data_IF_914826590030
#
_entry.id   IF_914826590030
#
_cell.length_a   1.000
_cell.length_b   1.000
_cell.length_c   1.000
_cell.angle_alpha   90.00
_cell.angle_beta   90.00
_cell.angle_gamma   90.00
#
_symmetry.space_group_name_H-M   'P 1'
#
loop_
_entity.id
_entity.type
_entity.pdbx_description
1 polymer ?
#
# COMPACT_ATOMS: atom_id res chain seq x y z
N UNK A 1 2.17 -12.58 -4.00
CA UNK A 1 2.02 -12.21 -2.30
C UNK A 1 1.85 -10.75 -2.42
N UNK A 2 1.48 -9.94 -1.65
CA UNK A 2 1.08 -8.69 -0.93
C UNK A 2 1.35 -8.92 -0.04
N UNK A 3 2.69 -8.46 0.71
CA UNK A 3 2.85 -8.01 1.87
C UNK A 3 3.27 -6.23 2.50
N UNK A 4 2.53 -6.09 3.26
CA UNK A 4 1.76 -4.76 3.84
C UNK A 4 2.45 -4.72 5.21
N UNK A 5 2.40 -3.09 5.55
CA UNK A 5 2.22 -2.72 6.75
C UNK A 5 1.51 -1.38 6.63
N UNK A 6 0.38 -1.03 7.12
CA UNK A 6 -0.58 0.02 7.08
C UNK A 6 -1.07 0.00 8.52
N UNK A 7 -1.93 1.09 8.60
CA UNK A 7 -2.74 1.71 9.24
C UNK A 7 -3.98 1.92 9.50
N UNK A 8 -5.14 1.65 9.83
CA UNK A 8 -6.46 1.89 9.66
C UNK A 8 -6.79 2.46 11.25
N UNK A 9 -8.05 3.62 11.21
CA UNK A 9 -8.18 4.23 12.55
C UNK A 9 -9.12 3.17 13.21
N UNK A 10 -8.76 3.74 14.23
CA UNK A 10 -9.28 2.95 15.67
C UNK A 10 -10.86 3.36 15.66
N UNK A 11 -11.56 4.22 15.16
CA UNK A 11 -12.54 5.29 15.40
C UNK A 11 -12.79 5.58 13.85
N UNK A 12 -14.04 5.26 13.32
CA UNK A 12 -14.55 5.66 12.21
C UNK A 12 -15.38 7.14 12.22
N UNK A 13 -14.33 8.32 12.98
CA UNK A 13 -14.37 9.13 13.40
C UNK A 13 -14.90 10.66 12.45
N UNK A 14 -15.08 10.36 11.00
CA UNK A 14 -15.18 10.90 10.49
C UNK A 14 -16.40 10.28 9.17
N UNK A 15 -16.48 8.87 9.31
CA UNK A 15 -17.44 7.74 8.91
C UNK A 15 -16.44 6.65 8.24
N UNK A 16 -17.26 5.96 6.85
CA UNK A 16 -16.68 5.04 6.59
C UNK A 16 -15.69 5.34 5.24
N UNK A 17 -14.66 4.14 5.02
CA UNK A 17 -13.49 4.29 4.43
C UNK A 17 -13.78 5.21 3.12
N UNK A 18 -12.84 6.10 2.63
CA UNK A 18 -11.53 6.46 3.30
C UNK A 18 -12.44 8.07 4.32
N UNK A 19 -13.27 8.36 4.41
CA UNK A 19 -13.29 9.39 5.10
C UNK A 19 -12.40 9.57 6.40
N UNK A 20 -12.59 8.12 7.17
CA UNK A 20 -11.72 8.81 8.14
C UNK A 20 -9.94 7.83 7.97
N UNK A 21 -9.85 8.03 6.94
CA UNK A 21 -7.90 7.97 6.53
C UNK A 21 -7.69 6.37 5.93
N UNK A 22 -6.25 5.86 5.43
CA UNK A 22 -6.07 5.12 5.51
C UNK A 22 -4.38 4.90 5.35
N UNK A 23 -3.29 4.44 6.11
CA UNK A 23 -2.02 4.88 6.05
C UNK A 23 -1.37 3.49 5.89
N UNK A 24 -0.81 3.43 4.47
CA UNK A 24 -0.32 2.59 3.98
C UNK A 24 1.48 2.84 4.60
N UNK A 25 1.96 2.57 5.26
CA UNK A 25 3.51 2.44 4.99
C UNK A 25 4.19 1.73 4.61
N UNK A 26 4.01 0.84 4.04
CA UNK A 26 4.33 0.31 2.52
C UNK A 26 3.62 -1.17 2.32
N UNK A 27 3.27 -0.60 1.21
CA UNK A 27 2.76 -2.34 0.52
C UNK A 27 3.80 -2.31 -1.34
N UNK A 28 3.75 -3.86 -0.89
CA UNK A 28 4.96 -4.18 -2.15
C UNK A 28 4.34 -5.45 -2.87
N UNK A 29 4.32 -5.15 -4.48
CA UNK A 29 4.23 -6.93 -5.01
C UNK A 29 5.38 -7.83 -4.81
N UNK A 30 5.32 -8.65 -4.06
CA UNK A 30 6.31 -10.13 -4.47
C UNK A 30 6.68 -10.83 -4.97
N UNK A 31 6.39 -10.04 -6.68
CA UNK A 31 6.54 -10.48 -7.73
C UNK A 31 7.84 -10.51 -7.88
N UNK A 32 8.95 -11.01 -8.80
CA UNK A 32 10.69 -10.38 -9.02
C UNK A 32 10.04 -9.96 -10.55
N UNK A 33 9.88 -10.68 -11.45
CA UNK A 33 9.22 -10.29 -12.76
C UNK A 33 8.24 -9.91 -13.02
N UNK A 34 7.68 -9.18 -12.20
CA UNK A 34 5.79 -8.49 -12.81
C UNK A 34 6.60 -7.21 -13.35
N UNK A 35 5.48 -7.16 -14.17
CA UNK A 35 5.87 -5.92 -14.94
C UNK A 35 4.38 -5.27 -15.55
N UNK A 36 4.31 -3.80 -15.25
CA UNK A 36 3.68 -3.51 -15.98
C UNK A 36 3.46 -2.05 -16.68
N UNK A 37 2.59 -2.38 -17.77
CA UNK A 37 3.37 -0.43 -18.75
C UNK A 37 5.04 -0.61 -18.99
N UNK A 38 5.58 -1.93 -19.16
CA UNK A 38 7.00 -2.34 -19.47
C UNK A 38 8.11 -1.67 -18.60
N UNK A 39 7.34 -1.19 -17.35
CA UNK A 39 8.08 -0.94 -15.96
C UNK A 39 8.28 -2.01 -14.84
N UNK A 40 8.99 -2.53 -14.33
CA UNK A 40 9.11 -2.94 -12.95
C UNK A 40 8.14 -2.55 -12.40
N UNK A 41 7.30 -3.52 -11.84
CA UNK A 41 6.40 -3.07 -10.84
C UNK A 41 6.17 -4.06 -9.73
N UNK A 42 6.78 -5.07 -9.29
CA UNK A 42 7.11 -6.02 -8.57
C UNK A 42 8.02 -5.68 -7.27
N UNK A 43 8.63 -6.55 -6.82
CA UNK A 43 9.26 -6.75 -5.54
C UNK A 43 10.54 -5.58 -5.57
N UNK A 44 10.95 -4.76 -6.14
CA UNK A 44 12.12 -3.95 -6.67
C UNK A 44 11.24 -2.73 -6.20
N UNK A 45 9.97 -3.12 -5.87
CA UNK A 45 9.00 -0.92 -5.82
C UNK A 45 8.25 -1.26 -4.73
N UNK A 46 8.16 -0.62 -3.66
CA UNK A 46 7.91 -0.04 -2.78
C UNK A 46 7.06 1.14 -2.53
N UNK A 47 5.48 0.90 -2.34
CA UNK A 47 4.72 2.19 -2.09
C UNK A 47 3.73 2.51 -0.87
N UNK A 48 3.71 3.79 -0.55
CA UNK A 48 3.67 3.97 0.63
C UNK A 48 2.08 5.10 0.18
N UNK A 49 1.18 5.21 0.91
CA UNK A 49 -0.34 6.04 0.34
C UNK A 49 -1.16 5.91 1.49
N UNK A 50 -1.14 7.74 1.25
CA UNK A 50 -2.48 7.91 2.32
C UNK A 50 -3.66 8.06 1.40
N UNK A 51 -4.56 7.30 1.83
CA UNK A 51 -5.97 7.33 1.22
C UNK A 51 -6.65 7.82 2.21
N UNK A 52 -7.53 9.20 1.55
CA UNK A 52 -8.89 9.80 2.24
C UNK A 52 -9.52 10.42 1.07
N UNK A 53 -10.65 10.89 1.41
CA UNK A 53 -11.62 11.18 0.33
C UNK A 53 -13.02 11.67 1.06
N UNK A 54 -14.15 11.82 0.42
CA UNK A 54 -15.44 12.15 0.80
C UNK A 54 -16.09 11.28 0.46
N UNK A 55 -15.93 10.39 -0.04
CA UNK A 55 -16.31 8.93 -0.79
C UNK A 55 -14.93 7.53 -1.42
N UNK A 56 -15.88 6.89 -1.48
CA UNK A 56 -14.84 5.39 -2.08
C UNK A 56 -14.42 6.00 -3.69
N UNK A 57 -15.49 6.51 -4.33
CA UNK A 57 -15.04 7.11 -5.81
C UNK A 57 -14.23 8.58 -5.48
N UNK A 58 -14.21 9.18 -4.43
CA UNK A 58 -13.37 10.04 -4.49
C UNK A 58 -12.27 10.42 -3.32
N UNK A 59 -11.80 9.14 -3.36
CA UNK A 59 -10.58 8.72 -2.58
C UNK A 59 -9.18 9.73 -3.19
N UNK A 60 -8.64 10.41 -2.50
CA UNK A 60 -7.45 11.23 -3.49
C UNK A 60 -6.35 11.06 -3.17
N UNK A 61 -5.90 9.49 -2.59
CA UNK A 61 -4.42 8.85 -2.81
C UNK A 61 -3.49 9.22 -3.78
N UNK A 62 -3.90 9.30 -4.82
CA UNK A 62 -2.70 9.54 -6.48
C UNK A 62 -2.76 11.05 -5.68
N UNK A 63 -2.87 11.61 -5.16
CA UNK A 63 -2.31 13.37 -4.97
C UNK A 63 -1.37 13.08 -3.49
N UNK A 64 -1.17 11.87 -2.98
CA UNK A 64 -0.36 11.03 -1.62
C UNK A 64 -0.07 9.66 -1.62
N UNK A 65 0.30 9.23 -3.02
CA UNK A 65 1.04 7.92 -2.73
C UNK A 65 2.44 8.31 -3.73
N UNK A 66 3.44 7.60 -2.79
CA UNK A 66 5.36 7.85 -3.16
C UNK A 66 5.47 6.61 -3.35
N UNK A 67 6.45 6.43 -4.15
CA UNK A 67 6.82 5.13 -4.62
C UNK A 67 8.37 5.38 -3.98
N UNK A 68 9.23 4.08 -4.00
CA UNK A 68 10.39 3.64 -3.93
C UNK A 68 11.11 2.69 -4.33
N UNK A 69 11.71 2.80 -5.37
CA UNK A 69 12.45 2.38 -6.58
C UNK A 69 13.97 1.65 -6.38
N UNK A 70 14.06 0.53 -5.88
CA UNK A 70 15.52 0.19 -5.86
C UNK A 70 16.40 -0.26 -7.02
N UNK A 71 17.82 -0.08 -7.60
CA UNK A 71 18.44 0.31 -8.54
C UNK A 71 19.03 -1.13 -8.61
N UNK A 72 19.25 -1.70 -7.23
CA UNK A 72 19.75 -2.97 -7.12
C UNK A 72 19.23 -3.82 -6.18
N UNK A 73 19.13 -5.29 -6.13
CA UNK A 73 18.56 -5.56 -5.17
C UNK A 73 16.75 -5.87 -5.23
N UNK A 74 16.24 -6.41 -4.32
CA UNK A 74 14.57 -6.31 -4.16
C UNK A 74 14.75 -5.93 -2.99
N UNK A 75 13.09 -5.69 -2.28
CA UNK A 75 12.70 -5.53 -1.27
C UNK A 75 12.24 -6.76 -0.44
N UNK A 76 12.74 -8.03 -0.93
CA UNK A 76 12.15 -9.43 -1.03
C UNK A 76 13.29 -9.93 -0.35
N UNK A 77 15.24 -9.93 -0.83
CA UNK A 77 15.68 -10.34 -0.55
C UNK A 77 16.65 -9.70 0.90
N UNK A 78 16.74 -8.28 1.70
CA UNK A 78 17.53 -8.02 2.47
C UNK A 78 16.40 -7.41 3.76
N UNK A 79 16.52 -7.41 5.53
CA UNK A 79 15.62 -6.53 6.24
C UNK A 79 15.81 -5.31 4.98
N UNK A 80 14.72 -4.55 5.57
CA UNK A 80 14.46 -3.01 5.53
C UNK A 80 14.14 -2.46 6.69
N UNK A 81 14.47 -1.49 6.80
CA UNK A 81 13.94 -0.07 7.58
C UNK A 81 12.52 0.91 7.27
N UNK A 82 11.52 0.00 7.93
CA UNK A 82 10.34 0.85 7.38
C UNK A 82 9.38 1.72 8.17
N UNK A 83 9.86 3.42 7.88
CA UNK A 83 9.51 4.45 9.30
C UNK A 83 8.73 5.15 9.03
N UNK A 84 7.66 5.30 9.66
CA UNK A 84 6.60 6.72 9.92
C UNK A 84 6.76 7.69 10.83
N UNK A 85 7.26 8.45 10.45
CA UNK A 85 6.97 10.00 11.11
C UNK A 85 5.60 10.76 10.78
N UNK A 86 4.90 10.54 12.02
CA UNK A 86 3.65 11.57 12.01
C UNK A 86 3.61 12.49 13.19
N UNK A 87 3.82 13.34 12.44
CA UNK A 87 3.59 14.75 13.53
C UNK A 87 2.63 15.72 13.60
N UNK A 88 2.36 16.18 14.43
CA UNK A 88 0.90 17.31 13.95
C UNK A 88 1.24 18.50 12.73
N UNK A 89 1.99 18.45 12.08
CA UNK A 89 2.87 19.54 11.43
C UNK A 89 2.76 18.77 10.09
N UNK A 90 2.82 16.87 9.77
CA UNK A 90 2.83 16.59 8.76
C UNK A 90 3.10 14.84 8.90
N UNK A 91 3.02 14.50 7.78
CA UNK A 91 3.73 13.00 7.78
C UNK A 91 4.66 12.65 6.91
N UNK A 92 5.59 11.84 7.07
CA UNK A 92 6.76 11.48 6.43
C UNK A 92 6.86 9.78 6.49
N UNK A 93 6.94 9.10 5.29
CA UNK A 93 7.87 7.41 5.24
C UNK A 93 8.88 7.80 4.65
N UNK A 94 9.38 6.68 5.36
CA UNK A 94 11.15 6.79 5.12
C UNK A 94 11.24 5.15 5.08
N UNK A 95 12.15 4.89 4.16
CA UNK A 95 12.71 3.42 3.54
C UNK A 95 13.88 3.60 3.62
N UNK A 96 14.72 2.63 4.67
CA UNK A 96 16.34 2.71 5.23
C UNK A 96 16.61 3.95 5.31
N UNK A 97 16.09 4.88 6.34
CA UNK A 97 16.58 6.17 6.70
C UNK A 97 15.52 7.54 5.78
N UNK A 98 15.77 7.20 4.53
CA UNK A 98 15.92 7.76 3.32
C UNK A 98 14.15 8.50 2.93
N UNK A 99 14.17 9.75 3.13
CA UNK A 99 12.35 10.35 3.26
C UNK A 99 12.38 9.62 1.36
N UNK A 100 10.86 9.07 1.07
CA UNK A 100 10.18 8.52 -0.49
C UNK A 100 9.22 9.46 -0.08
N UNK A 101 8.08 10.00 0.57
CA UNK A 101 7.27 10.62 0.24
C UNK A 101 7.30 11.98 1.71
N UNK A 102 6.51 12.88 1.70
CA UNK A 102 6.04 13.39 2.61
C UNK A 102 4.82 14.81 2.59
N UNK A 103 4.05 15.25 3.64
CA UNK A 103 2.95 15.79 2.97
C UNK A 103 2.94 17.00 4.68
N UNK A 104 2.91 17.84 4.67
CA UNK A 104 2.93 19.11 5.75
C UNK A 104 1.55 19.34 5.44
N UNK A 105 1.11 20.12 6.79
CA UNK A 105 -0.16 20.62 7.04
C UNK A 105 -0.79 21.46 5.53
N UNK A 106 -1.45 20.71 4.40
CA UNK A 106 -1.71 21.79 3.32
C UNK A 106 -2.71 22.77 3.78
N UNK A 107 -2.48 23.66 3.02
CA UNK A 107 -3.44 24.93 3.14
C UNK A 107 -4.90 24.82 3.12
N UNK A 108 -5.25 25.01 4.33
CA UNK A 108 -7.50 24.56 4.41
C UNK A 108 -7.92 23.27 4.39
N UNK A 109 -6.20 22.34 5.05
CA UNK A 109 -6.71 21.06 4.71
C UNK A 109 -6.95 20.42 4.03
N UNK A 110 -6.91 19.00 4.31
CA UNK A 110 -7.29 18.05 3.32
C UNK A 110 -8.24 18.21 2.37
N UNK A 111 -9.34 18.97 2.68
CA UNK A 111 -10.61 18.96 2.01
C UNK A 111 -10.00 19.99 0.86
N UNK A 112 -9.29 20.72 1.36
CA UNK A 112 -9.14 22.13 0.02
C UNK A 112 -7.88 21.61 -1.23
N UNK A 113 -7.00 20.22 -0.61
CA UNK A 113 -6.21 19.99 -1.04
C UNK A 113 -6.66 18.74 -1.83
N UNK A 114 -7.99 18.43 -1.75
CA UNK A 114 -8.72 17.06 -2.55
C UNK A 114 -9.56 18.11 -3.21
N UNK A 115 -9.80 19.30 -3.64
CA UNK A 115 -10.97 19.73 -4.10
C UNK A 115 -12.32 19.94 -3.96
N UNK A 116 -12.51 19.10 -2.96
CA UNK A 116 -13.78 18.87 -2.24
C UNK A 116 -14.42 20.31 -2.53
N UNK A 117 -16.16 20.17 -2.49
CA UNK A 117 -16.82 21.13 -2.36
C UNK A 117 -18.16 20.92 -1.94
N UNK A 118 -18.87 21.52 -1.17
CA UNK A 118 -19.79 21.52 -0.01
C UNK A 118 -19.09 21.45 1.45
N UNK A 119 -20.07 21.09 2.06
CA UNK A 119 -19.56 20.96 3.85
C UNK A 119 -18.39 19.84 3.63
N UNK A 120 -17.41 20.65 4.82
CA UNK A 120 -16.63 20.25 4.85
C UNK A 120 -16.35 18.92 6.16
N UNK A 121 -16.43 17.92 5.74
CA UNK A 121 -16.30 16.82 6.72
C UNK A 121 -15.57 16.91 7.90
N UNK A 122 -14.39 17.22 7.51
CA UNK A 122 -13.23 17.30 8.78
C UNK A 122 -13.28 18.66 9.65
N UNK A 123 -14.39 19.21 9.06
CA UNK A 123 -14.16 20.64 9.61
C UNK A 123 -14.04 20.76 11.28
N UNK A 124 -14.97 19.55 11.62
CA UNK A 124 -14.72 19.67 13.38
C UNK A 124 -13.10 18.45 13.74
N UNK A 125 -12.51 18.53 12.80
CA UNK A 125 -10.83 17.93 13.16
C UNK A 125 -9.31 18.74 12.89
N UNK A 126 -8.10 18.29 13.22
CA UNK A 126 -7.13 19.56 12.98
C UNK A 126 -7.28 19.44 11.70
N UNK A 127 -6.19 20.42 11.32
CA UNK A 127 -5.83 20.49 9.66
C UNK A 127 -5.47 19.39 8.81
N UNK A 128 -5.12 18.82 9.82
CA UNK A 128 -4.34 17.19 9.81
C UNK A 128 -5.18 16.19 8.99
N UNK A 129 -6.74 16.02 9.99
CA UNK A 129 -7.81 15.47 9.43
C UNK A 129 -7.52 15.27 8.18
N UNK A 130 -8.13 13.55 7.70
CA UNK A 130 -8.73 12.51 8.81
C UNK A 130 -7.36 12.23 9.57
N UNK A 131 -6.41 12.42 9.43
CA UNK A 131 -5.25 11.74 10.46
C UNK A 131 -4.61 12.38 11.49
N UNK A 132 -5.87 12.39 12.15
CA UNK A 132 -5.73 13.10 13.52
C UNK A 132 -6.25 12.67 14.52
N UNK A 133 -6.94 10.97 14.20
CA UNK A 133 -7.43 10.47 15.29
C UNK A 133 -6.47 9.04 15.41
N UNK A 134 -6.72 8.41 16.29
CA UNK A 134 -5.61 7.25 16.23
C UNK A 134 -6.22 6.02 15.89
N UNK A 135 -5.12 4.94 15.27
CA UNK A 135 -4.87 4.20 14.05
C UNK A 135 -4.36 3.29 14.77
N UNK A 136 -4.48 1.62 14.55
CA UNK A 136 -3.96 0.50 14.72
C UNK A 136 -3.26 0.06 13.47
N UNK A 137 -2.58 -0.04 13.85
CA UNK A 137 -0.97 -1.27 13.07
C UNK A 137 -1.33 -2.17 12.71
N UNK A 138 -1.40 -2.53 11.27
CA UNK A 138 -2.08 -4.05 10.65
C UNK A 138 -0.54 -4.45 9.75
N UNK A 139 -0.11 -5.53 9.73
CA UNK A 139 0.58 -6.36 9.12
C UNK A 139 0.03 -7.54 8.42
N UNK A 140 0.14 -7.57 7.27
CA UNK A 140 -0.65 -8.79 6.22
C UNK A 140 0.62 -9.68 5.23
N UNK A 141 0.26 -10.43 4.82
CA UNK A 141 0.71 -10.97 3.84
C UNK A 141 -0.82 -11.39 2.98
N UNK A 142 -1.20 -10.79 1.84
CA UNK A 142 -2.43 -10.95 1.10
C UNK A 142 -1.90 -11.57 -0.11
N UNK A 143 -2.79 -12.61 -0.85
CA UNK A 143 -2.75 -13.09 -1.93
C UNK A 143 -4.20 -12.69 -2.97
N UNK A 144 -3.47 -12.40 -3.84
CA UNK A 144 -4.73 -12.06 -5.40
C UNK A 144 -4.84 -10.88 -5.04
N UNK A 145 -6.26 -10.28 -5.51
CA UNK A 145 -7.31 -9.11 -5.60
C UNK A 145 -6.64 -8.18 -6.58
N UNK A 146 -7.08 -6.86 -6.20
CA UNK A 146 -7.04 -5.94 -7.25
C UNK A 146 -5.86 -4.99 -6.78
N UNK A 147 -5.13 -5.45 -6.37
CA UNK A 147 -3.76 -4.87 -6.29
C UNK A 147 -2.69 -5.11 -7.34
N UNK A 148 -3.31 -6.62 -7.85
CA UNK A 148 -2.51 -6.81 -9.16
C UNK A 148 -3.51 -6.35 -10.23
N UNK A 149 -3.38 -5.36 -11.24
CA UNK A 149 -4.12 -4.88 -12.10
C UNK A 149 -3.94 -5.87 -13.58
N UNK A 150 -5.12 -6.15 -14.15
CA UNK A 150 -4.92 -6.75 -15.98
C UNK A 150 -4.36 -6.60 -16.31
N UNK A 151 -3.79 -5.54 -16.49
CA UNK A 151 -2.63 -4.53 -17.46
C UNK A 151 -1.39 -5.15 -16.99
N UNK A 152 -0.93 -6.27 -16.50
CA UNK A 152 0.43 -6.12 -15.69
C UNK A 152 0.50 -8.11 -16.08
N UNK A 153 1.76 -8.13 -16.02
CA UNK A 153 2.42 -9.25 -16.73
C UNK A 153 3.33 -10.21 -15.38
N UNK A 154 3.66 -11.43 -15.16
CA UNK A 154 4.61 -12.15 -14.29
C UNK A 154 5.25 -12.68 -15.80
N UNK A 155 6.45 -13.29 -15.32
CA UNK A 155 7.48 -13.92 -15.83
C UNK A 155 8.04 -14.80 -15.34
N UNK A 156 8.21 -16.18 -15.98
CA UNK A 156 9.04 -17.15 -14.90
C UNK A 156 10.44 -17.23 -15.02
N UNK A 157 11.37 -18.34 -14.85
CA UNK A 157 12.67 -18.40 -14.61
C UNK A 157 13.34 -18.62 -16.06
N UNK A 158 12.28 -18.86 -16.94
CA UNK A 158 12.62 -18.85 -18.27
C UNK A 158 11.97 -18.18 -19.34
N UNK A 159 11.36 -16.91 -18.33
CA UNK A 159 11.00 -15.57 -19.45
C UNK A 159 9.92 -16.15 -20.08
N UNK A 160 9.00 -16.98 -19.99
CA UNK A 160 7.78 -17.42 -20.24
C UNK A 160 6.88 -17.02 -19.74
N UNK A 161 5.66 -16.01 -19.81
CA UNK A 161 4.52 -15.60 -19.32
C UNK A 161 4.04 -16.54 -18.85
N UNK A 162 3.68 -16.05 -17.37
CA UNK A 162 2.49 -16.28 -16.50
C UNK A 162 1.23 -15.59 -16.60
N UNK A 163 0.50 -16.08 -17.01
CA UNK A 163 -1.11 -15.60 -17.33
C UNK A 163 -1.52 -15.43 -15.72
N UNK A 164 -2.03 -13.98 -15.47
CA UNK A 164 -3.13 -13.73 -14.14
C UNK A 164 -4.05 -14.76 -14.60
N UNK A 165 -4.47 -15.38 -13.03
CA UNK A 165 -5.69 -16.50 -13.35
C UNK A 165 -7.23 -15.56 -13.05
N UNK A 166 -7.22 -14.14 -12.81
CA UNK A 166 -8.37 -13.36 -12.21
C UNK A 166 -7.85 -12.01 -13.36
N UNK A 167 -9.42 -11.67 -13.16
CA UNK A 167 -9.73 -10.37 -13.82
C UNK A 167 -10.60 -9.68 -12.50
N UNK A 168 -10.17 -8.08 -12.31
CA UNK A 168 -10.24 -7.23 -11.23
C UNK A 168 -11.58 -6.91 -11.99
N UNK A 169 -12.36 -6.37 -13.00
CA UNK A 169 -13.65 -6.95 -13.16
C UNK A 169 -14.67 -8.14 -13.12
N UNK A 170 -14.38 -9.14 -13.12
CA UNK A 170 -14.82 -10.46 -12.56
C UNK A 170 -15.64 -10.19 -11.29
N UNK A 171 -17.24 -10.73 -11.40
CA UNK A 171 -17.98 -10.70 -10.25
C UNK A 171 -17.53 -11.54 -8.86
N UNK A 172 -16.45 -12.66 -9.70
CA UNK A 172 -16.02 -13.78 -8.59
C UNK A 172 -14.54 -13.50 -8.64
N UNK A 173 -14.24 -12.61 -9.12
CA UNK A 173 -12.50 -12.99 -9.14
C UNK A 173 -11.29 -13.60 -8.32
N UNK A 174 -12.06 -14.27 -7.03
CA UNK A 174 -10.95 -15.09 -6.24
C UNK A 174 -11.09 -16.17 -6.72
N UNK A 175 -12.89 -16.85 -7.12
CA UNK A 175 -12.85 -18.12 -7.47
C UNK A 175 -11.87 -18.55 -8.26
N UNK A 176 -11.58 -18.06 -9.60
CA UNK A 176 -10.24 -18.23 -10.61
C UNK A 176 -9.19 -18.53 -9.75
N UNK A 177 -8.54 -17.46 -9.43
CA UNK A 177 -7.52 -17.36 -8.62
C UNK A 177 -7.37 -18.77 -7.78
N UNK A 178 -8.35 -19.20 -6.76
CA UNK A 178 -8.32 -20.44 -6.43
C UNK A 178 -8.14 -21.58 -6.77
N UNK A 179 -8.80 -21.88 -8.24
CA UNK A 179 -8.72 -22.87 -9.43
C UNK A 179 -7.83 -23.21 -9.59
N UNK A 180 -6.63 -21.97 -10.21
CA UNK A 180 -5.29 -21.81 -10.25
C UNK A 180 -4.35 -22.54 -9.47
N UNK A 181 -4.63 -22.49 -8.38
CA UNK A 181 -3.88 -22.41 -6.67
C UNK A 181 -2.32 -23.41 -7.04
N UNK A 182 -2.76 -24.60 -8.03
CA UNK A 182 -1.79 -25.69 -8.68
C UNK A 182 -0.69 -24.83 -9.30
N UNK A 183 -0.81 -23.75 -9.68
CA UNK A 183 0.26 -22.82 -10.97
C UNK A 183 0.66 -21.97 -10.19
N UNK A 184 0.42 -20.96 -9.14
CA UNK A 184 0.78 -20.36 -7.74
C UNK A 184 1.45 -21.11 -6.40
N UNK A 185 0.80 -21.95 -6.01
CA UNK A 185 0.84 -22.50 -4.73
C UNK A 185 2.65 -22.71 -4.48
N UNK A 186 3.07 -24.19 -5.79
CA UNK A 186 4.48 -24.31 -5.78
C UNK A 186 5.37 -23.01 -5.83
N UNK A 187 5.30 -22.25 -6.41
CA UNK A 187 6.12 -20.93 -6.66
C UNK A 187 6.57 -20.07 -4.91
N UNK A 188 5.32 -20.79 -4.22
CA UNK A 188 5.84 -20.17 -2.59
C UNK A 188 6.41 -20.61 -1.41
N UNK A 189 6.86 -21.86 -2.07
CA UNK A 189 7.50 -23.47 -1.38
C UNK A 189 8.93 -23.73 -2.08
N UNK A 190 8.94 -23.02 -2.94
CA UNK A 190 10.52 -23.21 -3.54
C UNK A 190 11.38 -22.94 -2.38
N UNK A 191 11.56 -21.88 -1.60
CA UNK A 191 12.32 -21.70 -0.49
C UNK A 191 11.34 -21.61 0.75
N UNK A 192 11.99 -21.84 2.18
CA UNK A 192 11.14 -21.99 2.58
C UNK A 192 11.07 -20.54 3.87
N UNK A 193 11.83 -19.37 2.88
CA UNK A 193 12.14 -17.97 4.07
C UNK A 193 11.19 -17.22 2.70
N UNK A 194 10.88 -17.80 1.27
CA UNK A 194 10.96 -16.77 0.22
C UNK A 194 9.36 -16.00 0.22
N UNK A 195 8.23 -16.67 1.12
CA UNK A 195 6.77 -16.17 1.38
C UNK A 195 6.62 -15.43 2.18
N UNK A 196 7.94 -15.41 3.35
CA UNK A 196 7.52 -14.88 4.33
C UNK A 196 7.31 -13.33 5.32
N UNK A 197 6.77 -12.89 5.75
CA UNK A 197 7.03 -11.40 6.39
C UNK A 197 7.93 -11.88 7.77
N UNK A 198 9.23 -11.45 7.34
CA UNK A 198 9.89 -11.59 8.87
C UNK A 198 9.89 -10.16 9.36
N UNK A 199 9.65 -10.38 10.91
CA UNK A 199 10.09 -9.04 11.46
C UNK A 199 10.92 -9.04 12.62
N UNK A 200 12.22 -8.48 12.35
CA UNK A 200 13.15 -8.14 13.65
C UNK A 200 12.62 -7.64 14.73
N UNK A 201 12.28 -6.18 14.40
CA UNK A 201 11.34 -5.29 15.45
C UNK A 201 10.37 -4.83 15.04
N UNK A 202 9.90 -3.75 16.17
CA UNK A 202 8.98 -2.77 15.42
C UNK A 202 8.83 -2.15 17.27
N UNK A 203 8.74 -0.59 16.54
CA UNK A 203 9.25 0.14 17.69
C UNK A 203 8.42 1.63 17.25
N UNK A 204 7.47 1.39 18.47
CA UNK A 204 6.69 2.72 18.53
C UNK A 204 7.12 3.94 19.56
N UNK A 205 7.29 4.94 19.29
CA UNK A 205 7.59 6.16 20.57
C UNK A 205 6.53 7.30 20.34
N UNK A 206 6.29 8.37 21.01
CA UNK A 206 5.51 9.50 20.95
C UNK A 206 7.08 10.48 21.59
N UNK A 207 7.01 11.45 21.01
CA UNK A 207 8.01 12.93 21.63
C UNK A 207 6.86 13.33 22.87
#
# INVERSE_FOLDING_TARGET
>A
LWPSMWLLPTDNAYGEWPKSGEIDMVEIRGNEKYVCDGMQSGNKRANSTLHWGASVTQDKYTKTRWTKLLSNGSFATEFHTYSLSWLPTGISFLIDGQVIGNITQPAGGFWKLGGSNGTNIWANGTIMAPFDKRFHLILNVAAGGDYFPDRCFNYNDTGALVSKPWSTNATVQMKPFWAAKNQWYPTWTRNPEDSHMLVDYIRVWSL
#
